data_IF_085977664032
#
_entry.id   IF_085977664032
#
_cell.length_a   1.000
_cell.length_b   1.000
_cell.length_c   1.000
_cell.angle_alpha   90.00
_cell.angle_beta   90.00
_cell.angle_gamma   90.00
#
_symmetry.space_group_name_H-M   'P 1'
#
loop_
_entity.id
_entity.type
_entity.pdbx_description
1 polymer ?
#
# COMPACT_ATOMS: atom_id res chain seq x y z
N UNK A 1 29.51 -41.14 18.79
CA UNK A 1 28.35 -40.86 17.11
C UNK A 1 27.90 -39.45 17.62
N UNK A 2 28.46 -38.89 17.43
CA UNK A 2 28.30 -36.91 17.61
C UNK A 2 27.13 -36.77 16.06
N UNK A 3 25.41 -36.61 16.35
CA UNK A 3 24.72 -36.17 15.60
C UNK A 3 24.63 -34.83 15.68
N UNK A 4 25.36 -33.97 14.72
CA UNK A 4 25.18 -32.28 14.28
C UNK A 4 24.01 -32.30 13.82
N UNK A 5 22.76 -32.29 14.45
CA UNK A 5 21.68 -31.78 13.95
C UNK A 5 22.05 -30.33 13.08
N UNK A 6 21.96 -29.54 12.22
CA UNK A 6 22.12 -28.72 11.72
C UNK A 6 20.67 -28.27 11.68
N UNK A 7 19.91 -27.11 12.38
CA UNK A 7 19.36 -26.07 12.86
C UNK A 7 19.13 -25.64 11.90
N UNK A 8 19.38 -25.74 10.81
CA UNK A 8 18.11 -24.92 9.40
C UNK A 8 16.97 -24.64 10.18
N UNK A 9 16.78 -23.19 10.70
CA UNK A 9 15.53 -23.13 11.35
C UNK A 9 14.76 -22.46 9.63
N UNK A 10 13.99 -23.65 9.28
CA UNK A 10 12.98 -23.69 8.05
C UNK A 10 11.77 -22.42 8.69
N UNK A 11 12.08 -20.83 7.96
CA UNK A 11 11.18 -20.26 8.34
C UNK A 11 9.85 -20.05 6.88
N UNK A 12 8.29 -20.46 7.57
CA UNK A 12 7.65 -21.05 6.72
C UNK A 12 7.10 -19.74 5.73
N UNK A 13 7.67 -20.16 4.46
CA UNK A 13 7.49 -19.23 3.58
C UNK A 13 5.91 -18.14 3.23
N UNK A 14 6.32 -17.14 3.72
CA UNK A 14 5.21 -15.98 3.61
C UNK A 14 5.34 -15.40 2.31
N UNK A 15 4.00 -15.21 1.31
CA UNK A 15 3.69 -14.13 0.61
C UNK A 15 3.38 -13.19 1.35
N UNK A 16 4.13 -11.49 0.42
CA UNK A 16 3.37 -10.34 1.01
C UNK A 16 2.96 -9.71 -0.82
N UNK A 17 2.27 -8.72 -0.27
CA UNK A 17 1.69 -7.76 -1.15
C UNK A 17 1.78 -6.16 -0.46
N UNK A 18 2.54 -5.62 -1.62
CA UNK A 18 2.73 -4.50 -1.15
C UNK A 18 1.58 -3.48 -1.96
N UNK A 19 1.03 -2.63 -1.37
CA UNK A 19 -0.38 -1.44 -1.75
C UNK A 19 0.43 -0.54 -2.30
N UNK A 20 0.70 0.31 -3.16
CA UNK A 20 1.27 1.21 -3.15
C UNK A 20 0.59 2.43 -4.51
N UNK A 21 1.00 3.64 -4.04
CA UNK A 21 0.64 4.74 -5.31
C UNK A 21 1.15 4.53 -6.56
N UNK A 22 2.81 4.09 -6.48
CA UNK A 22 3.46 3.92 -8.14
C UNK A 22 4.50 3.84 -7.93
N UNK A 23 4.98 2.54 -8.22
CA UNK A 23 6.02 2.28 -8.03
C UNK A 23 6.69 2.38 -9.59
N UNK A 24 6.36 3.36 -10.47
CA UNK A 24 7.03 3.54 -11.44
C UNK A 24 7.34 5.14 -11.34
N UNK A 25 6.74 5.72 -10.16
CA UNK A 25 7.46 6.52 -10.06
C UNK A 25 8.78 7.05 -8.85
N UNK A 26 9.70 8.11 -8.83
CA UNK A 26 11.20 8.48 -8.13
C UNK A 26 10.69 8.82 -6.76
N UNK A 27 11.16 8.74 -5.60
CA UNK A 27 10.53 8.74 -4.61
C UNK A 27 10.90 7.99 -3.26
N UNK A 28 11.54 8.63 -2.44
CA UNK A 28 11.56 7.64 -1.01
C UNK A 28 10.83 6.46 -0.47
N UNK A 29 9.55 7.06 -0.77
CA UNK A 29 8.76 5.18 -0.59
C UNK A 29 9.31 4.26 -1.24
N UNK A 30 9.27 4.96 -2.45
CA UNK A 30 9.55 3.75 -3.47
C UNK A 30 10.11 3.23 -3.53
N UNK A 31 11.84 3.75 -3.41
CA UNK A 31 13.10 3.16 -3.00
C UNK A 31 13.16 2.20 -1.88
N UNK A 32 12.41 2.89 -0.55
CA UNK A 32 12.55 1.76 0.56
C UNK A 32 11.48 0.76 0.19
N UNK A 33 10.68 0.77 -0.34
CA UNK A 33 9.58 -0.38 -0.93
C UNK A 33 10.01 -1.67 -1.85
N UNK A 34 10.96 -1.22 -2.93
CA UNK A 34 11.70 -1.78 -3.83
C UNK A 34 13.04 -2.59 -2.84
N UNK A 35 13.49 -2.26 -2.09
CA UNK A 35 14.67 -2.69 -1.68
C UNK A 35 13.82 -3.72 -0.93
N UNK A 36 13.21 -3.15 0.11
CA UNK A 36 12.36 -4.44 0.67
C UNK A 36 11.45 -5.97 0.01
N UNK A 37 11.15 -5.09 -1.17
CA UNK A 37 10.43 -6.15 -1.82
C UNK A 37 11.07 -7.11 -2.35
N UNK A 38 13.06 -6.49 -3.12
CA UNK A 38 13.65 -7.48 -3.53
C UNK A 38 14.42 -8.07 -2.29
N UNK A 39 14.29 -7.61 -1.28
CA UNK A 39 15.19 -8.56 -0.19
C UNK A 39 14.28 -9.73 -0.01
N UNK A 40 12.89 -9.43 0.19
CA UNK A 40 12.24 -11.01 0.57
C UNK A 40 11.96 -11.64 -0.55
N UNK A 41 12.10 -11.05 -1.95
CA UNK A 41 12.24 -12.02 -2.90
C UNK A 41 13.31 -12.76 -3.09
N UNK A 42 14.83 -12.12 -3.06
CA UNK A 42 15.84 -12.68 -2.80
C UNK A 42 16.39 -14.05 -1.73
N UNK A 43 15.36 -14.01 -0.55
CA UNK A 43 15.31 -14.96 0.19
C UNK A 43 13.85 -16.15 0.03
N UNK A 44 13.68 -15.95 -1.39
CA UNK A 44 12.74 -16.37 -2.02
C UNK A 44 11.32 -16.59 -1.58
N UNK A 45 10.70 -15.58 -0.45
CA UNK A 45 9.19 -15.21 -0.33
C UNK A 45 8.69 -14.25 -1.94
N UNK A 46 7.13 -15.13 -1.81
CA UNK A 46 6.57 -14.72 -3.02
C UNK A 46 6.20 -13.10 -2.92
N UNK A 47 6.02 -12.02 -3.74
CA UNK A 47 6.24 -10.82 -3.15
C UNK A 47 5.17 -10.15 -4.75
N UNK A 48 4.33 -9.67 -4.47
CA UNK A 48 3.56 -8.54 -5.24
C UNK A 48 3.38 -7.65 -5.03
N UNK A 49 3.17 -6.29 -6.14
CA UNK A 49 3.41 -4.71 -6.09
C UNK A 49 1.78 -4.72 -6.53
N UNK A 50 1.07 -4.25 -5.75
CA UNK A 50 -0.39 -3.51 -6.18
C UNK A 50 0.00 -2.12 -6.23
N UNK A 51 0.58 -1.98 -7.36
CA UNK A 51 0.35 0.13 -7.75
C UNK A 51 -0.96 0.35 -8.38
N UNK A 52 -1.16 1.37 -7.51
CA UNK A 52 -2.81 1.73 -7.97
C UNK A 52 -2.70 2.63 -9.53
N UNK A 53 -1.50 3.39 -9.21
CA UNK A 53 -1.22 4.48 -11.16
C UNK A 53 -0.08 3.67 -11.27
N UNK A 54 0.08 3.77 -13.05
CA UNK A 54 1.38 3.49 -14.01
C UNK A 54 1.65 4.81 -14.69
N UNK A 55 2.02 5.49 -15.01
CA UNK A 55 2.42 6.95 -16.11
C UNK A 55 3.80 6.33 -16.81
N UNK A 56 4.65 4.98 -16.47
CA UNK A 56 6.03 4.76 -17.23
C UNK A 56 6.38 3.62 -17.50
N UNK A 57 7.02 3.17 -18.07
CA UNK A 57 7.01 2.23 -19.09
C UNK A 57 7.78 0.63 -18.13
N UNK A 58 9.02 1.06 -16.94
CA UNK A 58 9.32 0.46 -16.62
C UNK A 58 9.43 1.55 -15.24
N UNK A 59 9.50 0.49 -13.85
CA UNK A 59 9.83 0.79 -12.77
C UNK A 59 10.70 1.68 -12.34
N UNK A 60 11.04 3.05 -11.56
CA UNK A 60 12.15 3.98 -11.33
C UNK A 60 13.07 3.10 -11.15
N UNK A 61 12.72 2.14 -10.02
CA UNK A 61 14.02 1.20 -9.46
C UNK A 61 13.93 -0.32 -9.71
N UNK A 62 14.79 -0.51 -10.35
CA UNK A 62 14.88 -2.12 -10.62
C UNK A 62 14.75 -2.81 -9.77
N UNK A 63 13.22 -3.56 -10.37
CA UNK A 63 12.62 -4.93 -9.64
C UNK A 63 13.01 -6.39 -10.06
N UNK A 64 13.27 -7.58 -8.58
CA UNK A 64 13.77 -8.19 -8.47
C UNK A 64 13.15 -9.05 -9.99
N UNK A 65 13.17 -10.08 -10.46
CA UNK A 65 12.63 -10.82 -11.41
C UNK A 65 11.06 -11.77 -11.34
N UNK A 66 11.04 -12.31 -9.62
CA UNK A 66 10.51 -12.90 -9.26
C UNK A 66 8.99 -12.36 -8.57
N UNK A 67 9.44 -10.58 -8.11
CA UNK A 67 8.01 -9.76 -8.18
C UNK A 67 7.16 -9.50 -9.30
N UNK A 68 6.09 -10.03 -9.10
CA UNK A 68 5.03 -9.98 -9.64
C UNK A 68 4.59 -8.27 -9.35
N UNK A 69 3.93 -7.93 -10.72
CA UNK A 69 3.39 -6.12 -10.70
C UNK A 69 2.01 -6.17 -11.08
N UNK A 70 1.13 -6.04 -10.21
CA UNK A 70 -0.68 -5.91 -10.65
C UNK A 70 -0.80 -4.13 -10.50
N UNK A 71 -0.87 -3.70 -11.86
CA UNK A 71 -1.57 -2.18 -12.20
C UNK A 71 -2.92 -2.48 -11.98
N UNK A 72 -3.62 -1.58 -11.36
CA UNK A 72 -4.94 -0.77 -11.54
C UNK A 72 -5.28 0.34 -12.72
N UNK A 73 -4.86 1.34 -12.70
CA UNK A 73 -4.47 2.46 -13.88
C UNK A 73 -3.64 2.46 -14.42
N UNK A 74 -3.47 2.32 -15.62
CA UNK A 74 -2.04 2.56 -16.71
C UNK A 74 -2.73 3.56 -17.34
N UNK A 75 -1.85 4.66 -17.20
CA UNK A 75 -2.44 6.00 -17.89
C UNK A 75 -1.70 5.80 -19.01
N UNK A 76 -0.87 5.44 -19.41
CA UNK A 76 -0.21 5.08 -21.04
C UNK A 76 -1.39 4.54 -21.93
N UNK A 77 -2.06 3.51 -21.15
CA UNK A 77 -3.35 2.86 -21.61
C UNK A 77 -4.99 3.91 -21.57
N UNK A 78 -4.96 4.75 -22.98
CA UNK A 78 -5.63 5.91 -22.21
C UNK A 78 -7.23 5.18 -23.03
N UNK A 79 -7.09 4.03 -23.85
CA UNK A 79 -8.47 3.33 -24.33
C UNK A 79 -8.81 2.61 -23.31
N UNK A 80 -8.24 1.82 -22.30
CA UNK A 80 -8.60 1.16 -21.60
C UNK A 80 -8.92 1.60 -20.41
N UNK A 81 -8.21 2.98 -20.32
CA UNK A 81 -8.50 3.09 -18.76
C UNK A 81 -9.72 4.51 -18.76
N UNK A 82 -10.41 4.82 -19.99
CA UNK A 82 -11.22 6.06 -20.25
C UNK A 82 -11.62 6.68 -18.69
N UNK A 83 -12.43 5.24 -18.16
CA UNK A 83 -13.32 5.29 -17.27
C UNK A 83 -12.57 6.32 -16.11
N UNK A 84 -11.48 5.70 -15.96
CA UNK A 84 -10.91 6.37 -14.66
C UNK A 84 -10.55 7.75 -14.60
N UNK A 85 -9.73 7.95 -15.68
CA UNK A 85 -9.55 9.00 -16.52
C UNK A 85 -10.35 10.44 -16.40
N UNK A 86 -11.99 9.97 -17.03
CA UNK A 86 -13.13 10.72 -17.23
C UNK A 86 -13.40 10.97 -15.79
N UNK A 87 -13.81 9.51 -14.84
CA UNK A 87 -14.11 10.31 -13.77
C UNK A 87 -13.01 11.39 -12.93
N UNK A 88 -11.65 10.87 -12.83
CA UNK A 88 -11.06 11.70 -12.21
C UNK A 88 -10.86 13.46 -12.87
N UNK A 89 -11.27 13.42 -14.11
CA UNK A 89 -11.12 14.93 -14.62
C UNK A 89 -12.62 15.64 -14.37
N UNK A 90 -13.67 14.69 -14.67
CA UNK A 90 -15.17 15.42 -14.26
C UNK A 90 -15.69 15.57 -12.45
N UNK A 91 -14.54 15.01 -12.12
CA UNK A 91 -15.18 14.86 -10.46
C UNK A 91 -15.47 15.93 -9.66
N UNK A 92 -14.69 17.17 -10.18
CA UNK A 92 -14.99 18.50 -9.60
C UNK A 92 -16.73 19.05 -9.40
N UNK A 93 -16.98 18.33 -10.84
CA UNK A 93 -18.36 18.83 -11.35
C UNK A 93 -19.76 17.79 -10.84
N UNK A 94 -19.38 17.08 -10.04
CA UNK A 94 -19.85 15.53 -10.15
C UNK A 94 -19.77 14.92 -9.12
N UNK A 95 -19.91 15.41 -8.11
CA UNK A 95 -19.92 15.13 -6.24
C UNK A 95 -20.04 13.84 -5.87
N UNK A 96 -20.93 12.71 -6.31
CA UNK A 96 -20.82 11.45 -6.49
C UNK A 96 -19.73 10.09 -6.69
N UNK A 97 -18.74 11.79 -7.84
CA UNK A 97 -17.39 10.46 -8.51
C UNK A 97 -16.13 11.16 -7.41
N UNK A 98 -16.51 11.97 -6.15
CA UNK A 98 -15.53 11.74 -5.06
C UNK A 98 -15.93 10.62 -4.25
N UNK A 99 -14.39 10.31 -4.02
CA UNK A 99 -14.09 9.39 -2.74
C UNK A 99 -15.00 9.39 -1.73
N UNK A 100 -15.35 8.24 -1.02
CA UNK A 100 -15.98 8.22 0.43
C UNK A 100 -15.25 7.38 0.86
N UNK A 101 -14.27 6.67 1.37
CA UNK A 101 -13.20 6.22 1.91
C UNK A 101 -12.05 6.82 2.59
N UNK A 102 -11.13 7.43 1.10
CA UNK A 102 -9.77 8.20 1.03
C UNK A 102 -10.49 9.67 1.81
N UNK A 103 -10.08 9.73 2.59
CA UNK A 103 -10.26 11.16 3.31
C UNK A 103 -9.80 12.48 2.78
N UNK A 104 -10.63 13.47 2.84
CA UNK A 104 -10.38 14.76 2.40
C UNK A 104 -9.01 15.54 2.41
N UNK A 105 -8.06 14.94 3.74
CA UNK A 105 -7.00 15.36 3.92
C UNK A 105 -5.64 14.69 3.38
N UNK A 106 -6.19 13.90 2.64
CA UNK A 106 -5.01 12.74 1.97
C UNK A 106 -4.34 13.34 1.18
N UNK A 107 -3.23 13.83 1.10
CA UNK A 107 -2.06 14.39 -0.36
C UNK A 107 -2.30 13.81 -1.65
N UNK A 108 -2.65 14.56 -1.92
CA UNK A 108 -2.67 13.89 -3.55
C UNK A 108 -4.20 13.03 -3.80
N UNK A 109 -5.04 13.63 -3.17
CA UNK A 109 -6.84 13.65 -2.82
C UNK A 109 -7.12 13.66 -4.46
N UNK A 110 -6.66 14.71 -4.73
CA UNK A 110 -6.96 15.05 -6.45
C UNK A 110 -6.87 13.99 -7.50
N UNK A 111 -6.20 13.41 -7.17
CA UNK A 111 -5.60 11.57 -7.95
C UNK A 111 -6.66 10.30 -7.96
N UNK A 112 -7.42 10.49 -6.54
CA UNK A 112 -8.56 9.20 -6.69
C UNK A 112 -9.57 10.28 -6.82
N UNK A 113 -10.57 9.31 -8.00
CA UNK A 113 -12.25 9.54 -7.87
C UNK A 113 -12.79 8.31 -7.06
N UNK A 114 -13.92 8.25 -7.45
CA UNK A 114 -14.73 7.07 -6.27
C UNK A 114 -14.43 5.68 -7.71
N UNK A 115 -14.27 5.92 -8.71
CA UNK A 115 -13.92 4.50 -10.03
C UNK A 115 -12.57 3.91 -9.13
N UNK A 116 -11.61 5.16 -8.98
CA UNK A 116 -10.68 4.72 -8.50
C UNK A 116 -10.52 3.99 -7.72
N UNK A 117 -10.92 4.44 -6.27
CA UNK A 117 -10.92 4.17 -5.34
C UNK A 117 -11.77 2.57 -5.03
N UNK A 118 -12.79 2.08 -5.43
CA UNK A 118 -13.49 1.41 -5.86
C UNK A 118 -12.38 0.17 -6.74
N UNK A 119 -11.88 0.05 -7.18
CA UNK A 119 -10.65 -0.22 -7.83
C UNK A 119 -10.04 -0.83 -6.53
N UNK A 120 -9.06 0.11 -5.94
CA UNK A 120 -8.81 -0.35 -4.84
C UNK A 120 -9.16 -1.06 -3.77
N UNK A 121 -10.67 -0.43 -3.64
CA UNK A 121 -11.19 -1.65 -2.69
C UNK A 121 -11.34 -3.47 -3.18
N UNK A 122 -11.79 -2.95 -4.08
CA UNK A 122 -12.06 -4.52 -5.08
C UNK A 122 -10.21 -5.63 -5.41
N UNK A 123 -9.59 -4.78 -5.18
CA UNK A 123 -7.69 -5.12 -5.00
C UNK A 123 -7.89 -5.78 -3.86
N UNK A 124 -7.81 -4.74 -3.02
CA UNK A 124 -7.25 -5.75 -0.94
C UNK A 124 -8.70 -6.63 -1.15
N UNK A 125 -9.89 -6.72 -1.45
CA UNK A 125 -11.01 -7.66 -0.79
C UNK A 125 -10.06 -9.36 -1.83
N UNK A 126 -9.84 -9.06 -2.86
CA UNK A 126 -9.43 -10.16 -3.91
C UNK A 126 -8.21 -11.00 -3.59
N UNK A 127 -7.31 -9.78 -2.91
CA UNK A 127 -5.83 -10.18 -2.80
C UNK A 127 -5.72 -11.31 -1.62
N UNK A 128 -4.90 -12.70 -2.39
CA UNK A 128 -4.51 -13.50 -2.10
C UNK A 128 -2.84 -13.53 -1.41
N UNK A 129 -2.81 -13.34 0.04
CA UNK A 129 -1.22 -13.24 0.76
C UNK A 129 -1.22 -13.28 2.13
N UNK A 130 -0.57 -13.92 2.75
CA UNK A 130 -0.12 -14.11 4.21
C UNK A 130 0.15 -12.52 4.76
N UNK A 131 0.77 -11.64 3.98
CA UNK A 131 0.82 -9.98 4.88
C UNK A 131 0.68 -9.42 3.48
N UNK A 132 -0.16 -8.27 3.65
CA UNK A 132 -0.32 -7.05 2.97
C UNK A 132 0.05 -5.66 3.68
N UNK A 133 0.97 -5.48 3.27
CA UNK A 133 1.40 -4.00 3.28
C UNK A 133 1.14 -2.58 2.60
N UNK A 134 0.50 -1.80 3.56
CA UNK A 134 0.18 -0.17 2.60
C UNK A 134 0.74 0.61 2.95
N UNK A 135 1.24 1.13 2.00
CA UNK A 135 2.05 2.23 2.05
C UNK A 135 2.20 3.81 2.09
N UNK A 136 0.71 3.67 2.96
CA UNK A 136 0.15 5.36 2.91
C UNK A 136 -1.07 5.49 3.76
N UNK A 137 -1.20 6.19 4.42
CA UNK A 137 -2.42 6.68 5.42
C UNK A 137 -3.74 6.20 4.55
N UNK A 138 -3.69 6.60 3.41
CA UNK A 138 -5.04 6.60 2.96
C UNK A 138 -5.43 5.15 2.52
N UNK A 139 -3.90 4.19 1.95
CA UNK A 139 -4.34 2.84 1.99
C UNK A 139 -4.34 2.09 2.98
N UNK A 140 -3.55 2.29 4.13
CA UNK A 140 -3.88 1.68 5.71
C UNK A 140 -5.10 1.81 5.97
N UNK A 141 -6.01 3.09 5.63
CA UNK A 141 -7.45 3.08 6.07
C UNK A 141 -8.02 2.09 5.23
N UNK A 142 -8.22 2.02 4.18
CA UNK A 142 -9.04 1.11 2.89
C UNK A 142 -8.22 -0.31 3.97
N UNK A 143 -7.39 -0.63 3.94
CA UNK A 143 -7.08 -1.77 4.39
C UNK A 143 -7.47 -2.81 5.31
N UNK A 144 -7.72 -1.77 6.39
CA UNK A 144 -8.16 -1.44 7.94
C UNK A 144 -9.75 -1.95 7.62
N UNK A 145 -10.43 -1.71 6.66
CA UNK A 145 -11.73 -1.83 6.07
C UNK A 145 -12.33 -3.14 5.83
N UNK A 146 -10.90 -3.31 4.48
CA UNK A 146 -11.77 -4.11 3.56
C UNK A 146 -10.70 -5.30 3.24
N UNK A 147 -9.60 -5.41 4.05
CA UNK A 147 -8.53 -6.73 4.10
C UNK A 147 -9.40 -7.88 4.83
N UNK A 148 -9.08 -9.05 4.39
CA UNK A 148 -9.64 -10.05 4.62
C UNK A 148 -8.74 -10.63 6.52
N UNK A 149 -9.73 -11.13 7.14
CA UNK A 149 -9.58 -11.36 8.75
C UNK A 149 -8.10 -12.50 8.43
N UNK A 150 -7.63 -13.26 7.88
CA UNK A 150 -6.85 -13.76 7.81
C UNK A 150 -5.73 -13.53 7.66
N UNK A 151 -5.67 -12.19 6.95
CA UNK A 151 -4.58 -11.69 6.39
C UNK A 151 -3.65 -10.47 7.12
N UNK A 152 -2.68 -10.96 7.36
CA UNK A 152 -1.62 -10.29 8.19
C UNK A 152 -1.57 -8.31 8.11
N UNK A 153 -2.00 -7.99 8.35
CA UNK A 153 -1.84 -6.23 7.56
C UNK A 153 -0.81 -5.39 8.59
N UNK A 154 0.05 -4.79 7.42
CA UNK A 154 0.79 -3.86 8.03
C UNK A 154 0.79 -2.49 7.87
N UNK A 155 0.61 -1.57 8.46
CA UNK A 155 1.00 -0.27 7.85
C UNK A 155 1.89 0.07 7.86
N UNK A 156 2.53 0.68 6.59
CA UNK A 156 4.41 1.49 6.74
C UNK A 156 3.82 2.85 6.53
N UNK A 157 4.31 3.64 7.60
CA UNK A 157 4.28 5.05 7.38
C UNK A 157 5.43 5.61 6.71
N UNK A 158 5.52 6.41 5.67
CA UNK A 158 6.37 7.72 5.19
C UNK A 158 6.42 8.83 5.68
N UNK A 159 5.70 9.00 6.40
CA UNK A 159 5.55 10.70 6.82
C UNK A 159 5.15 10.75 8.34
N UNK A 160 5.57 11.77 8.63
CA UNK A 160 5.59 12.00 10.23
C UNK A 160 3.93 12.16 10.52
N UNK A 161 3.41 11.51 11.96
CA UNK A 161 2.58 11.45 12.19
C UNK A 161 1.78 13.37 12.14
N UNK A 162 2.98 13.89 12.72
CA UNK A 162 2.22 15.23 13.09
C UNK A 162 2.38 16.05 11.74
N UNK A 163 2.87 15.75 10.50
CA UNK A 163 2.30 16.75 9.30
C UNK A 163 1.43 16.28 9.07
N UNK A 164 0.50 15.16 9.23
CA UNK A 164 -0.88 15.14 9.02
C UNK A 164 -1.66 16.18 10.22
N UNK A 165 -2.81 16.80 9.13
CA UNK A 165 -3.77 17.77 9.92
C UNK A 165 -4.60 16.87 11.39
N UNK A 166 -5.29 17.43 12.51
CA UNK A 166 -5.78 16.63 13.57
C UNK A 166 -6.52 15.87 12.74
N UNK A 167 -7.58 16.57 12.14
CA UNK A 167 -8.74 15.64 11.68
C UNK A 167 -8.23 14.00 10.69
N UNK A 168 -7.21 14.18 10.49
CA UNK A 168 -7.07 13.11 9.32
C UNK A 168 -5.77 11.94 10.08
N UNK A 169 -5.37 12.43 11.57
CA UNK A 169 -4.52 12.09 12.53
C UNK A 169 -5.92 11.09 13.22
N UNK A 170 -6.60 11.87 13.64
CA UNK A 170 -8.18 10.91 14.55
C UNK A 170 -8.51 9.76 13.22
N UNK A 171 -9.01 10.41 11.88
CA UNK A 171 -9.23 9.25 11.33
C UNK A 171 -8.12 7.87 10.77
N UNK A 172 -7.04 8.35 10.77
CA UNK A 172 -5.72 7.18 10.86
C UNK A 172 -5.78 6.15 11.89
N UNK A 173 -5.87 7.04 13.18
CA UNK A 173 -6.04 6.11 14.72
C UNK A 173 -7.05 5.41 14.78
N UNK A 174 -8.58 6.00 14.24
CA UNK A 174 -9.27 4.94 14.39
C UNK A 174 -8.89 4.03 13.45
N UNK A 175 -8.49 4.00 12.06
CA UNK A 175 -8.62 2.60 11.44
C UNK A 175 -7.24 1.99 11.77
N UNK A 176 -6.12 2.30 12.62
CA UNK A 176 -5.25 1.59 12.89
C UNK A 176 -4.98 0.69 14.00
N UNK A 177 -6.31 0.92 14.88
CA UNK A 177 -6.86 -0.31 15.59
C UNK A 177 -7.10 -1.42 15.30
N UNK A 178 -7.22 -1.30 13.39
CA UNK A 178 -7.49 -2.82 12.79
C UNK A 178 -6.37 -3.02 12.25
N UNK A 179 -5.51 -2.68 12.13
CA UNK A 179 -4.28 -3.23 11.87
C UNK A 179 -3.23 -4.04 12.47
N UNK A 180 -2.62 -5.19 12.10
CA UNK A 180 -2.18 -5.91 13.18
C UNK A 180 -0.76 -5.07 13.47
N UNK A 181 0.13 -4.43 12.47
CA UNK A 181 1.48 -3.98 12.95
C UNK A 181 1.87 -2.79 12.12
N UNK A 182 2.27 -1.58 12.78
CA UNK A 182 2.41 -0.29 12.40
C UNK A 182 4.01 -0.36 12.00
N UNK A 183 4.51 0.11 10.92
CA UNK A 183 6.01 0.32 10.98
C UNK A 183 6.49 2.35 10.55
N UNK A 184 6.97 2.42 11.22
CA UNK A 184 7.39 4.33 11.02
C UNK A 184 8.95 4.24 11.06
N UNK A 185 9.26 6.04 10.38
CA UNK A 185 10.36 6.02 10.02
C UNK A 185 11.61 6.58 11.63
N UNK A 186 10.71 6.91 12.49
CA UNK A 186 11.69 7.25 13.75
C UNK A 186 10.53 7.05 14.68
N UNK A 187 11.27 6.54 15.82
CA UNK A 187 11.03 6.27 17.43
C UNK A 187 10.62 7.41 17.83
N UNK A 188 10.49 8.41 17.40
CA UNK A 188 9.42 9.54 17.85
C UNK A 188 8.50 9.54 17.62
N UNK A 189 7.78 8.82 16.08
CA UNK A 189 6.41 8.37 15.62
C UNK A 189 6.14 7.35 16.19
N UNK A 190 7.32 6.33 16.27
CA UNK A 190 6.69 5.02 17.01
C UNK A 190 5.88 5.20 18.07
N UNK A 191 6.57 6.66 19.09
CA UNK A 191 6.10 6.69 20.66
C UNK A 191 4.56 7.46 20.24
N UNK A 192 4.47 8.18 19.27
CA UNK A 192 3.08 8.69 19.17
C UNK A 192 2.48 8.05 18.82
N UNK A 193 2.45 6.69 17.31
CA UNK A 193 1.17 6.33 17.18
C UNK A 193 0.95 5.42 18.54
N UNK A 194 2.01 4.65 19.68
CA UNK A 194 1.93 4.24 20.72
C UNK A 194 1.15 4.76 21.68
N UNK A 195 1.05 5.63 21.77
CA UNK A 195 0.26 6.76 23.03
C UNK A 195 -1.31 7.15 22.00
N UNK A 196 -1.79 6.66 21.08
CA UNK A 196 -2.84 7.09 20.75
C UNK A 196 -3.67 5.94 20.27
N UNK A 197 -3.20 4.76 20.20
CA UNK A 197 -3.94 3.09 20.26
C UNK A 197 -4.09 2.62 21.60
#
# INVERSE_FOLDING_TARGET
LNIIENNEVFYAMKSFTFFMHNIYAMGGTVKSVTQLANTLAEKGHPVTIISVFRGADSPYFELHSAIKVKVLVDYRLKLKNTRAITANRIKKYTPFLNTKVISQFEPGKSQFSSYVEKKMIKAIRHTKTDVLVGTRASFNILISKYAKAEIVTIAMEHMNFDAHPDQYQKEIIAAYRNINKITTLTVADQQKYQSQL
#
